data_IF_476737992026
#
_entry.id   IF_476737992026
#
_cell.length_a   1.000
_cell.length_b   1.000
_cell.length_c   1.000
_cell.angle_alpha   90.00
_cell.angle_beta   90.00
_cell.angle_gamma   90.00
#
_symmetry.space_group_name_H-M   'P 1'
#
loop_
_entity.id
_entity.type
_entity.pdbx_description
1 polymer ?
#
# COMPACT_ATOMS: atom_id res chain seq x y z
N UNK A 1 -35.41 2.54 116.01
CA UNK A 1 -35.53 1.35 114.74
C UNK A 1 -35.39 1.83 113.45
N UNK A 2 -34.20 1.12 112.78
CA UNK A 2 -33.98 1.33 111.12
C UNK A 2 -33.99 2.66 110.78
N UNK A 3 -33.40 2.79 109.50
CA UNK A 3 -32.41 2.22 108.92
C UNK A 3 -30.98 2.47 107.82
N UNK A 4 -30.29 1.68 107.76
CA UNK A 4 -29.07 2.70 106.86
C UNK A 4 -29.18 1.81 105.79
N UNK A 5 -29.49 2.89 104.66
CA UNK A 5 -29.29 2.72 103.16
C UNK A 5 -28.26 2.52 102.69
N UNK A 6 -27.58 1.46 102.16
CA UNK A 6 -26.23 1.36 101.75
C UNK A 6 -25.97 1.82 99.83
N UNK A 7 -25.48 2.78 99.79
CA UNK A 7 -25.55 3.06 98.22
C UNK A 7 -24.52 2.45 96.96
N UNK A 8 -25.46 1.36 96.44
CA UNK A 8 -25.01 0.61 95.67
C UNK A 8 -23.32 1.25 94.83
N UNK A 9 -22.50 0.83 95.33
CA UNK A 9 -21.34 1.24 93.77
C UNK A 9 -20.91 0.35 92.96
N UNK A 10 -21.97 -0.43 92.17
CA UNK A 10 -21.56 -1.50 91.25
C UNK A 10 -22.43 -1.02 90.14
N UNK A 11 -23.02 0.19 89.68
CA UNK A 11 -22.62 0.77 88.58
C UNK A 11 -21.96 1.89 87.75
N UNK A 12 -20.48 2.26 88.54
CA UNK A 12 -19.34 3.15 87.77
C UNK A 12 -18.35 2.54 86.97
N UNK A 13 -18.62 1.07 87.32
CA UNK A 13 -17.56 0.44 87.00
C UNK A 13 -17.99 0.14 85.91
N UNK A 14 -18.84 -0.75 85.68
CA UNK A 14 -19.38 -1.18 84.37
C UNK A 14 -19.52 0.12 83.12
N UNK A 15 -19.94 1.57 83.68
CA UNK A 15 -20.01 2.67 82.90
C UNK A 15 -18.75 3.25 81.97
N UNK A 16 -17.68 2.60 82.91
CA UNK A 16 -16.26 3.13 82.65
C UNK A 16 -15.67 1.80 81.58
N UNK A 17 -16.27 0.75 82.13
CA UNK A 17 -15.76 -0.27 80.85
C UNK A 17 -16.17 -0.30 79.54
N UNK A 18 -17.47 0.15 79.46
CA UNK A 18 -18.34 0.68 78.21
C UNK A 18 -17.50 1.87 77.53
N UNK A 19 -17.47 2.73 78.53
CA UNK A 19 -16.30 3.87 77.70
C UNK A 19 -15.38 3.50 77.25
N UNK A 20 -14.64 2.68 77.99
CA UNK A 20 -13.15 2.43 77.44
C UNK A 20 -12.99 1.18 76.09
N UNK A 21 -13.97 0.54 76.32
CA UNK A 21 -14.38 -0.36 75.09
C UNK A 21 -14.95 0.62 73.84
N UNK A 22 -15.28 1.86 73.79
CA UNK A 22 -15.63 2.49 72.59
C UNK A 22 -14.88 3.35 71.88
N UNK A 23 -13.48 3.77 73.07
CA UNK A 23 -12.51 4.78 73.11
C UNK A 23 -11.15 3.83 71.89
N UNK A 24 -11.07 2.03 72.21
CA UNK A 24 -10.85 0.84 71.40
C UNK A 24 -11.05 1.05 70.50
N UNK A 25 -12.15 0.72 70.04
CA UNK A 25 -12.67 0.45 69.10
C UNK A 25 -12.41 1.55 68.33
N UNK A 26 -12.79 3.28 68.86
CA UNK A 26 -12.71 4.31 67.52
C UNK A 26 -11.17 4.54 67.56
N UNK A 27 -10.35 4.16 68.26
CA UNK A 27 -8.38 4.31 67.92
C UNK A 27 -8.36 3.37 66.82
N UNK A 28 -8.88 1.92 67.18
CA UNK A 28 -8.42 0.60 66.34
C UNK A 28 -8.64 1.01 64.71
N UNK A 29 -10.08 1.55 65.04
CA UNK A 29 -10.59 2.34 63.26
C UNK A 29 -10.05 3.67 63.06
N UNK A 30 -9.49 4.44 63.89
CA UNK A 30 -8.49 5.30 63.36
C UNK A 30 -7.26 4.54 63.13
N UNK A 31 -6.90 3.71 63.31
CA UNK A 31 -5.30 3.21 62.99
C UNK A 31 -5.25 2.47 61.77
N UNK A 32 -6.03 1.89 61.68
CA UNK A 32 -7.22 0.74 60.35
C UNK A 32 -7.01 1.84 59.47
N UNK A 33 -7.79 3.04 59.45
CA UNK A 33 -8.21 3.95 58.48
C UNK A 33 -7.01 4.56 58.14
N UNK A 34 -6.14 5.50 58.66
CA UNK A 34 -5.16 5.90 58.37
C UNK A 34 -3.65 5.20 58.11
N UNK A 35 -3.35 4.14 58.49
CA UNK A 35 -2.58 3.33 57.85
C UNK A 35 -2.56 2.23 57.40
N UNK A 36 -3.71 1.38 57.26
CA UNK A 36 -4.03 0.22 56.52
C UNK A 36 -4.79 0.67 55.29
N UNK A 37 -5.01 1.41 55.44
CA UNK A 37 -6.13 1.79 54.11
C UNK A 37 -5.07 2.52 52.88
N UNK A 38 -3.97 2.96 53.36
CA UNK A 38 -3.18 3.60 52.24
C UNK A 38 -1.88 2.52 52.11
N UNK A 39 -1.99 1.57 52.79
CA UNK A 39 -1.16 0.38 52.91
C UNK A 39 -1.56 -0.69 51.57
N UNK A 40 -2.92 -0.89 51.74
CA UNK A 40 -3.44 -1.61 50.74
C UNK A 40 -4.19 -1.05 49.17
N UNK A 41 -4.17 0.72 49.33
CA UNK A 41 -4.47 1.58 48.04
C UNK A 41 -3.34 1.77 47.43
N UNK A 42 -1.78 1.49 48.41
CA UNK A 42 -0.68 1.94 47.37
C UNK A 42 0.14 0.51 46.89
N UNK A 43 -0.48 -0.18 46.80
CA UNK A 43 -0.18 -1.17 46.08
C UNK A 43 -1.07 -1.86 44.98
N UNK A 44 -2.23 -1.25 44.95
CA UNK A 44 -2.74 -1.14 42.77
C UNK A 44 -0.89 -0.79 41.95
N UNK A 45 -0.63 -1.50 41.59
CA UNK A 45 0.15 -0.87 40.48
C UNK A 45 -0.12 0.69 40.10
N UNK A 46 0.87 0.23 39.92
CA UNK A 46 1.33 2.18 39.34
C UNK A 46 -0.10 2.69 38.16
N UNK A 47 -0.69 3.26 39.26
CA UNK A 47 -2.19 3.63 38.13
C UNK A 47 -1.19 4.80 37.31
N UNK A 48 -0.47 4.18 35.73
CA UNK A 48 -0.30 5.23 34.90
C UNK A 48 -1.07 5.93 34.48
N UNK A 49 -2.37 5.92 34.59
CA UNK A 49 -3.35 6.47 34.04
C UNK A 49 -3.01 7.73 33.64
N UNK A 50 -2.45 8.17 34.95
CA UNK A 50 -1.93 9.85 35.24
C UNK A 50 -0.80 10.26 34.41
N UNK A 51 0.20 9.39 34.09
CA UNK A 51 1.05 9.67 33.51
C UNK A 51 1.12 9.16 31.77
N UNK A 52 0.41 8.38 31.78
CA UNK A 52 -0.58 8.08 30.07
C UNK A 52 -1.24 9.18 29.54
N UNK A 53 -2.27 9.89 30.48
CA UNK A 53 -2.85 11.72 30.27
C UNK A 53 -2.34 12.88 30.14
N UNK A 54 -0.69 12.19 30.41
CA UNK A 54 0.76 13.62 30.38
C UNK A 54 0.82 13.15 29.26
N UNK A 55 1.56 12.42 28.09
CA UNK A 55 1.63 12.04 27.47
C UNK A 55 0.65 11.69 26.40
N UNK A 56 0.30 13.09 25.07
CA UNK A 56 -0.27 13.19 24.59
C UNK A 56 0.60 13.34 22.89
N UNK A 57 0.07 12.70 21.87
CA UNK A 57 0.65 13.29 20.80
C UNK A 57 -0.27 12.96 19.05
N UNK A 58 -0.14 13.88 18.19
CA UNK A 58 -1.05 13.47 16.90
C UNK A 58 -0.19 13.28 15.95
N UNK A 59 -0.88 12.32 15.03
CA UNK A 59 0.15 12.42 13.00
C UNK A 59 -0.34 14.00 13.20
N UNK A 60 0.80 14.33 12.40
CA UNK A 60 0.43 15.51 11.59
C UNK A 60 0.26 15.45 9.57
N UNK A 61 1.35 15.14 9.92
CA UNK A 61 1.19 14.34 8.14
C UNK A 61 2.05 12.89 8.09
N UNK A 62 1.76 12.16 6.77
CA UNK A 62 2.14 10.99 6.96
C UNK A 62 2.08 11.00 4.44
N UNK A 63 3.49 10.54 4.46
CA UNK A 63 4.07 10.73 3.15
C UNK A 63 4.73 9.46 2.75
N UNK A 64 5.18 9.39 1.36
CA UNK A 64 5.84 8.70 0.83
C UNK A 64 7.32 9.34 0.75
N UNK A 65 8.36 8.95 1.36
CA UNK A 65 9.71 9.11 1.73
C UNK A 65 10.49 10.15 0.17
N UNK A 66 10.54 9.11 -0.29
CA UNK A 66 10.98 9.57 -1.71
C UNK A 66 10.03 9.72 -3.02
N UNK A 67 9.91 11.00 -3.24
CA UNK A 67 9.09 11.51 -4.59
C UNK A 67 10.31 11.87 -5.88
N UNK A 68 10.34 10.61 -5.58
CA UNK A 68 11.40 10.37 -7.12
C UNK A 68 10.47 11.12 -8.56
N UNK A 69 10.55 11.91 -9.20
CA UNK A 69 10.24 12.09 -10.08
C UNK A 69 10.08 11.21 -11.28
N UNK A 70 9.10 10.09 -11.74
CA UNK A 70 9.16 9.38 -12.85
C UNK A 70 9.79 10.12 -13.48
N UNK A 71 10.97 9.16 -14.48
CA UNK A 71 11.58 9.58 -15.66
C UNK A 71 11.11 8.80 -16.98
N UNK A 72 9.76 8.85 -16.92
CA UNK A 72 9.48 7.74 -18.20
C UNK A 72 9.75 7.30 -19.76
N UNK A 73 9.79 6.86 -20.06
CA UNK A 73 10.60 6.63 -21.37
C UNK A 73 9.76 7.09 -22.43
N UNK A 74 10.03 6.89 -23.45
CA UNK A 74 9.70 7.89 -24.67
C UNK A 74 8.62 6.67 -25.12
N UNK A 75 7.18 7.55 -24.97
CA UNK A 75 5.96 6.45 -25.85
C UNK A 75 6.23 6.37 -26.89
N UNK A 76 6.57 4.97 -27.31
CA UNK A 76 6.65 4.25 -28.65
C UNK A 76 5.81 5.07 -29.58
N UNK A 77 6.10 5.18 -31.61
CA UNK A 77 5.19 5.71 -32.09
C UNK A 77 4.68 4.75 -32.92
N UNK A 78 3.11 4.84 -33.42
CA UNK A 78 2.38 3.78 -33.74
C UNK A 78 3.08 2.82 -34.66
N UNK A 79 2.74 1.80 -34.85
CA UNK A 79 3.73 0.80 -35.90
C UNK A 79 5.12 0.54 -35.66
N UNK A 80 5.94 0.99 -34.98
CA UNK A 80 6.97 1.09 -34.41
C UNK A 80 7.43 -0.47 -33.69
N UNK A 81 6.21 -0.96 -33.16
CA UNK A 81 6.27 -2.35 -32.19
C UNK A 81 6.09 -3.30 -33.63
N UNK A 82 5.01 -3.17 -34.24
CA UNK A 82 4.57 -4.21 -35.49
C UNK A 82 4.62 -3.15 -36.54
N UNK A 83 5.71 -3.53 -37.61
CA UNK A 83 5.77 -3.29 -38.65
C UNK A 83 4.08 -3.47 -39.98
N UNK A 84 3.83 -4.58 -39.52
CA UNK A 84 2.98 -5.74 -40.43
C UNK A 84 1.46 -5.58 -39.99
N UNK A 85 1.35 -4.51 -38.79
CA UNK A 85 -0.25 -4.05 -38.82
C UNK A 85 -0.03 -2.65 -38.69
N UNK A 86 0.55 -1.89 -37.84
CA UNK A 86 0.96 -0.22 -38.06
C UNK A 86 -0.28 0.73 -37.83
N UNK A 87 -0.05 2.03 -37.87
CA UNK A 87 -1.50 2.44 -37.86
C UNK A 87 -2.25 2.88 -38.90
N UNK A 88 -1.91 2.52 -40.19
CA UNK A 88 -2.61 2.96 -41.27
C UNK A 88 -3.23 1.62 -41.86
N UNK A 89 -4.64 1.74 -42.11
CA UNK A 89 -5.13 0.73 -42.64
C UNK A 89 -5.45 1.14 -44.06
N UNK A 90 -5.29 0.09 -45.44
CA UNK A 90 -5.48 -0.32 -46.86
C UNK A 90 -7.09 0.02 -46.96
N UNK A 91 -7.83 -0.97 -47.08
CA UNK A 91 -9.68 -0.86 -47.12
C UNK A 91 -9.60 -1.27 -45.75
N UNK A 92 -10.84 -0.80 -45.15
CA UNK A 92 -11.57 -1.06 -44.32
C UNK A 92 -12.92 -0.61 -44.26
N UNK A 93 -13.62 -1.06 -43.15
CA UNK A 93 -15.05 -0.29 -42.96
C UNK A 93 -15.21 0.05 -41.74
N UNK A 94 -15.58 1.15 -41.85
CA UNK A 94 -15.60 2.95 -40.37
C UNK A 94 -16.75 1.60 -39.70
N UNK A 95 -16.47 1.99 -38.16
CA UNK A 95 -17.40 2.13 -37.39
C UNK A 95 -17.30 3.06 -36.43
N UNK A 96 -18.77 3.63 -36.26
CA UNK A 96 -18.75 4.99 -35.98
C UNK A 96 -19.90 5.10 -35.36
N UNK A 97 -20.48 5.27 -34.07
CA UNK A 97 -21.82 5.02 -33.63
C UNK A 97 -22.46 3.68 -33.81
N UNK A 98 -21.78 2.83 -34.62
CA UNK A 98 -22.26 1.33 -35.12
C UNK A 98 -22.21 0.29 -33.95
N UNK A 99 -22.40 -0.97 -34.35
CA UNK A 99 -21.86 -1.95 -34.04
C UNK A 99 -21.11 -3.27 -34.59
N UNK A 100 -20.47 -4.10 -34.75
CA UNK A 100 -20.52 -5.42 -35.46
C UNK A 100 -21.11 -6.63 -34.65
N UNK A 101 -21.86 -6.75 -34.56
CA UNK A 101 -22.68 -8.07 -34.05
C UNK A 101 -22.76 -8.97 -34.49
N UNK A 102 -22.14 -9.33 -36.13
CA UNK A 102 -22.41 -10.48 -36.45
C UNK A 102 -20.54 -10.67 -37.41
N UNK A 103 -20.37 -12.14 -37.68
CA UNK A 103 -19.28 -12.04 -38.58
C UNK A 103 -19.03 -10.75 -39.61
N UNK A 104 -17.42 -10.19 -39.74
CA UNK A 104 -17.20 -9.50 -40.43
C UNK A 104 -15.72 -9.93 -41.57
N UNK A 105 -15.80 -9.36 -42.75
CA UNK A 105 -14.06 -10.38 -43.16
C UNK A 105 -13.70 -9.28 -43.62
N UNK A 106 -12.63 -8.43 -43.36
CA UNK A 106 -12.20 -7.14 -43.56
C UNK A 106 -11.67 -6.53 -42.83
N UNK A 107 -10.89 -5.52 -42.60
CA UNK A 107 -10.23 -4.61 -41.28
C UNK A 107 -11.60 -3.57 -41.21
N UNK A 108 -11.31 -3.28 -39.96
CA UNK A 108 -12.28 -1.98 -39.23
C UNK A 108 -11.82 -0.55 -38.68
N UNK A 109 -12.46 0.16 -38.70
CA UNK A 109 -11.50 1.36 -38.50
C UNK A 109 -13.14 2.39 -37.90
N UNK A 110 -12.38 2.68 -36.28
CA UNK A 110 -12.95 3.51 -35.55
C UNK A 110 -12.60 5.20 -36.22
N UNK A 111 -13.36 5.89 -36.37
CA UNK A 111 -12.81 6.81 -36.84
C UNK A 111 -12.40 8.19 -35.44
N UNK A 112 -11.71 9.19 -36.17
CA UNK A 112 -11.42 10.22 -34.99
C UNK A 112 -12.74 10.61 -34.32
N UNK A 113 -12.67 10.71 -32.91
CA UNK A 113 -13.68 10.66 -32.03
C UNK A 113 -14.79 9.98 -32.14
N UNK A 114 -14.53 8.62 -33.06
CA UNK A 114 -16.20 7.94 -33.13
C UNK A 114 -16.25 6.97 -32.28
N UNK A 115 -17.23 5.89 -32.04
CA UNK A 115 -17.20 5.43 -31.18
C UNK A 115 -17.75 3.97 -31.69
N UNK A 116 -17.15 2.50 -31.33
CA UNK A 116 -17.64 1.29 -32.12
C UNK A 116 -17.71 0.60 -30.44
N UNK A 117 -18.74 -0.44 -31.08
CA UNK A 117 -19.21 -1.33 -30.51
C UNK A 117 -18.83 -3.37 -31.28
N UNK A 118 -17.52 -4.01 -30.71
CA UNK A 118 -17.69 -5.32 -31.64
C UNK A 118 -18.22 -6.05 -30.44
N UNK A 119 -19.21 -7.42 -31.23
CA UNK A 119 -19.62 -8.16 -29.97
C UNK A 119 -19.37 -9.65 -30.88
N UNK A 120 -19.49 -9.67 -32.19
CA UNK A 120 -19.22 -10.39 -33.13
C UNK A 120 -17.95 -10.76 -33.51
N UNK A 121 -17.37 -11.21 -34.54
CA UNK A 121 -16.17 -11.80 -35.17
C UNK A 121 -15.63 -11.03 -36.08
N UNK A 122 -14.46 -10.23 -36.14
CA UNK A 122 -13.63 -9.43 -37.04
C UNK A 122 -12.67 -10.53 -37.73
N UNK A 123 -12.73 -10.78 -39.29
CA UNK A 123 -11.52 -11.22 -39.81
C UNK A 123 -10.87 -10.08 -40.39
N UNK A 124 -10.01 -9.58 -39.70
CA UNK A 124 -9.48 -8.63 -39.96
C UNK A 124 -8.64 -7.76 -38.93
N UNK A 125 -7.90 -6.74 -39.32
CA UNK A 125 -7.35 -6.08 -38.16
C UNK A 125 -8.30 -4.53 -37.64
N UNK A 126 -8.12 -4.55 -36.33
CA UNK A 126 -9.07 -3.18 -36.00
C UNK A 126 -7.99 -2.17 -35.52
N UNK A 127 -8.64 -0.85 -36.01
CA UNK A 127 -7.69 0.18 -35.81
C UNK A 127 -8.48 1.77 -35.19
N UNK A 128 -7.85 2.18 -34.22
CA UNK A 128 -8.73 3.17 -33.73
C UNK A 128 -8.51 4.56 -33.52
N UNK A 129 -8.38 5.27 -34.10
CA UNK A 129 -7.77 6.48 -34.42
C UNK A 129 -7.87 7.79 -33.23
N UNK A 130 -7.50 8.50 -33.03
CA UNK A 130 -7.30 9.65 -32.40
C UNK A 130 -8.57 10.31 -32.08
N UNK A 131 -8.82 10.22 -30.18
CA UNK A 131 -10.02 10.35 -29.50
C UNK A 131 -11.06 9.25 -29.55
N UNK A 132 -10.90 8.51 -30.43
CA UNK A 132 -12.16 7.01 -30.51
C UNK A 132 -12.13 5.97 -29.74
N UNK A 133 -12.90 5.14 -29.65
CA UNK A 133 -13.56 4.53 -28.58
C UNK A 133 -14.19 3.82 -28.81
N UNK A 134 -13.42 2.42 -28.48
CA UNK A 134 -13.61 0.90 -28.99
C UNK A 134 -13.91 0.43 -27.98
N UNK A 135 -15.13 -0.77 -28.03
CA UNK A 135 -15.54 -1.79 -27.14
C UNK A 135 -15.57 -2.81 -27.59
N UNK A 136 -14.89 -4.23 -26.88
CA UNK A 136 -15.19 -5.39 -27.55
C UNK A 136 -15.67 -5.87 -26.51
N UNK A 137 -16.63 -6.78 -26.66
CA UNK A 137 -17.25 -8.02 -25.38
C UNK A 137 -17.64 -9.22 -25.96
N UNK A 138 -17.40 -9.65 -25.62
CA UNK A 138 -17.11 -11.21 -26.08
C UNK A 138 -16.72 -11.83 -27.73
N UNK A 139 -16.42 -10.43 -27.78
CA UNK A 139 -16.45 -10.51 -29.93
C UNK A 139 -14.66 -11.00 -30.18
N UNK A 140 -14.36 -11.76 -31.03
CA UNK A 140 -13.27 -12.12 -31.41
C UNK A 140 -12.40 -10.73 -32.72
N UNK A 141 -11.54 -10.37 -32.71
CA UNK A 141 -10.83 -10.20 -33.50
C UNK A 141 -9.43 -11.40 -34.14
N UNK A 142 -9.13 -11.74 -35.31
CA UNK A 142 -8.63 -12.35 -36.04
C UNK A 142 -7.17 -11.97 -36.28
N UNK A 143 -7.23 -10.44 -36.74
CA UNK A 143 -6.01 -9.86 -36.91
C UNK A 143 -5.40 -9.39 -35.44
N UNK A 144 -4.56 -8.29 -35.96
CA UNK A 144 -4.19 -7.68 -34.32
C UNK A 144 -5.42 -6.25 -34.47
N UNK A 145 -4.87 -5.07 -32.99
CA UNK A 145 -5.59 -4.29 -32.98
C UNK A 145 -5.13 -2.94 -32.47
N UNK A 146 -4.80 -2.25 -33.25
CA UNK A 146 -4.06 -0.60 -33.23
C UNK A 146 -4.65 -0.05 -33.13
N UNK A 147 -4.37 1.08 -31.53
CA UNK A 147 -4.78 2.15 -31.36
C UNK A 147 -3.94 3.26 -31.26
N UNK A 148 -4.16 4.74 -31.55
CA UNK A 148 -3.10 6.16 -31.52
C UNK A 148 -4.24 6.55 -31.02
N UNK A 149 -3.77 7.36 -30.07
CA UNK A 149 -4.47 8.60 -29.32
C UNK A 149 -6.05 8.34 -29.01
N UNK A 150 -6.75 7.27 -28.69
CA UNK A 150 -7.55 6.50 -28.58
C UNK A 150 -8.10 7.55 -27.25
N UNK A 151 -9.56 7.52 -27.14
CA UNK A 151 -10.05 8.24 -25.67
C UNK A 151 -10.43 6.77 -25.07
N UNK A 152 -10.46 5.67 -25.53
CA UNK A 152 -10.72 4.72 -24.68
C UNK A 152 -10.61 3.19 -25.61
N UNK A 153 -10.01 2.09 -24.98
CA UNK A 153 -10.12 1.01 -25.70
C UNK A 153 -10.36 -0.19 -24.45
N UNK A 154 -11.58 -0.78 -24.79
CA UNK A 154 -12.53 -1.64 -23.81
C UNK A 154 -12.61 -2.86 -24.28
N UNK A 155 -11.45 -3.89 -23.56
CA UNK A 155 -11.87 -5.13 -24.10
C UNK A 155 -12.01 -6.01 -22.93
N UNK A 156 -13.64 -6.57 -22.92
CA UNK A 156 -14.13 -7.41 -21.97
C UNK A 156 -14.77 -9.08 -22.36
N UNK A 157 -14.10 -9.54 -22.15
CA UNK A 157 -13.86 -11.21 -22.75
C UNK A 157 -13.88 -11.69 -24.06
N UNK A 158 -12.80 -10.40 -24.40
CA UNK A 158 -12.47 -10.17 -25.95
C UNK A 158 -11.15 -11.51 -26.24
N UNK A 159 -11.27 -12.13 -27.26
CA UNK A 159 -10.07 -12.34 -27.90
C UNK A 159 -9.46 -11.60 -29.02
N UNK A 160 -7.87 -11.62 -28.91
CA UNK A 160 -7.23 -10.93 -30.07
C UNK A 160 -6.03 -12.01 -30.64
N UNK A 161 -5.98 -12.32 -31.79
CA UNK A 161 -4.91 -13.05 -32.22
C UNK A 161 -3.75 -12.85 -32.54
N UNK A 162 -3.71 -11.49 -33.07
CA UNK A 162 -2.65 -10.44 -33.25
C UNK A 162 -2.32 -10.09 -32.39
N UNK A 163 -1.37 -8.74 -32.65
CA UNK A 163 -0.29 -7.56 -31.79
C UNK A 163 -1.99 -6.79 -31.31
N UNK A 164 -1.53 -6.19 -29.78
CA UNK A 164 -2.20 -5.28 -29.60
C UNK A 164 -1.20 -4.24 -29.10
N UNK A 165 -1.50 -3.49 -30.17
CA UNK A 165 -0.57 -1.83 -29.77
C UNK A 165 -1.67 -0.66 -29.56
N UNK A 166 -1.44 -0.33 -28.38
CA UNK A 166 -2.38 0.91 -27.56
C UNK A 166 -1.01 2.16 -27.24
N UNK A 167 -1.32 2.70 -28.42
CA UNK A 167 -0.31 3.59 -28.28
C UNK A 167 -0.93 5.11 -27.72
N UNK A 168 -0.80 6.10 -26.67
CA UNK A 168 -1.20 7.28 -25.83
C UNK A 168 -2.93 6.92 -25.91
N UNK A 169 -3.11 5.44 -25.85
CA UNK A 169 -4.80 5.77 -25.31
C UNK A 169 -4.80 5.89 -23.74
N UNK A 170 -5.99 6.74 -24.16
CA UNK A 170 -6.13 8.08 -22.20
C UNK A 170 -6.78 6.59 -21.31
N UNK A 171 -7.50 6.14 -21.65
CA UNK A 171 -8.02 5.06 -20.77
C UNK A 171 -8.35 3.20 -21.39
N UNK A 172 -7.16 2.25 -20.43
CA UNK A 172 -7.25 0.96 -21.72
C UNK A 172 -8.03 0.46 -20.14
N UNK A 173 -8.74 -0.71 -20.56
CA UNK A 173 -9.37 -1.29 -19.74
C UNK A 173 -9.73 -2.93 -20.52
N UNK A 174 -8.79 -4.11 -19.80
CA UNK A 174 -8.76 -5.14 -20.54
C UNK A 174 -9.11 -6.14 -19.03
N UNK A 175 -10.23 -6.98 -19.66
CA UNK A 175 -10.50 -7.63 -18.17
C UNK A 175 -10.91 -9.12 -19.36
N UNK A 176 -10.53 -10.38 -18.10
CA UNK A 176 -11.19 -12.29 -19.13
C UNK A 176 -10.95 -12.24 -20.22
N UNK A 177 -9.88 -11.36 -21.16
CA UNK A 177 -9.61 -11.81 -22.28
C UNK A 177 -8.25 -12.09 -22.61
N UNK A 178 -8.48 -12.74 -23.97
CA UNK A 178 -7.36 -13.23 -24.15
C UNK A 178 -6.59 -13.14 -25.34
N UNK A 179 -5.43 -12.59 -25.08
CA UNK A 179 -4.28 -11.77 -26.28
C UNK A 179 -3.42 -12.55 -26.41
N UNK A 180 -3.13 -11.89 -27.98
CA UNK A 180 -1.84 -12.80 -29.15
C UNK A 180 -2.46 -14.00 -29.12
N UNK A 181 -3.41 -14.78 -29.21
CA UNK A 181 -4.11 -16.32 -29.18
C UNK A 181 -2.99 -17.06 -30.34
N UNK A 182 -2.36 -16.23 -31.33
CA UNK A 182 -1.42 -16.91 -33.01
C UNK A 182 -0.41 -17.04 -32.05
N UNK A 183 0.28 -16.59 -30.70
CA UNK A 183 1.41 -16.64 -30.33
C UNK A 183 2.87 -16.28 -30.98
N UNK A 184 2.41 -15.31 -32.30
CA UNK A 184 3.25 -14.55 -33.15
C UNK A 184 4.05 -13.94 -31.74
N UNK A 185 5.56 -14.30 -32.71
CA UNK A 185 6.65 -13.14 -31.56
C UNK A 185 6.60 -12.29 -32.22
N UNK A 186 6.45 -10.84 -31.82
CA UNK A 186 6.98 -9.72 -32.22
C UNK A 186 7.40 -8.35 -31.74
N UNK A 187 8.30 -7.84 -32.26
CA UNK A 187 9.63 -7.86 -31.42
C UNK A 187 10.83 -6.22 -32.20
N UNK A 188 11.18 -5.20 -31.55
CA UNK A 188 12.16 -4.68 -31.52
C UNK A 188 13.33 -4.83 -30.80
N UNK A 189 13.15 -5.41 -29.33
CA UNK A 189 14.02 -5.70 -28.29
C UNK A 189 13.97 -7.13 -27.77
N UNK A 190 14.61 -8.15 -28.74
CA UNK A 190 15.09 -9.13 -28.00
C UNK A 190 13.91 -9.94 -27.40
N UNK A 191 12.61 -9.65 -27.18
CA UNK A 191 11.32 -11.07 -27.14
C UNK A 191 9.69 -10.33 -27.61
N UNK A 192 8.98 -11.63 -28.08
CA UNK A 192 7.94 -11.41 -28.53
C UNK A 192 6.84 -10.84 -27.81
N UNK A 193 6.48 -9.59 -27.90
CA UNK A 193 5.35 -8.36 -27.81
C UNK A 193 4.09 -8.91 -28.18
N UNK A 194 3.18 -9.28 -27.14
CA UNK A 194 1.98 -9.69 -27.70
C UNK A 194 1.07 -8.67 -27.08
N UNK A 195 1.38 -7.87 -26.55
CA UNK A 195 0.45 -6.16 -26.25
C UNK A 195 1.72 -5.07 -26.10
N UNK A 196 1.95 -4.19 -26.24
CA UNK A 196 2.40 -2.71 -25.92
C UNK A 196 0.92 -2.11 -25.73
N UNK A 197 1.54 -1.17 -24.85
CA UNK A 197 0.86 -0.19 -24.35
C UNK A 197 1.49 1.11 -23.77
N UNK A 198 1.32 1.97 -23.90
CA UNK A 198 2.52 3.53 -23.73
C UNK A 198 1.59 4.71 -23.40
N UNK A 199 2.02 5.37 -22.71
CA UNK A 199 1.51 6.81 -22.77
C UNK A 199 0.86 7.16 -21.23
N UNK A 200 0.35 8.52 -21.11
CA UNK A 200 -0.11 9.18 -19.76
C UNK A 200 -1.45 8.79 -19.46
N UNK A 201 -1.92 7.49 -20.25
CA UNK A 201 -3.66 7.17 -19.80
C UNK A 201 -3.33 6.35 -18.10
N UNK A 202 -4.31 5.71 -18.13
CA UNK A 202 -5.03 4.71 -17.48
C UNK A 202 -4.94 3.73 -18.34
N UNK A 203 -4.13 2.38 -17.06
CA UNK A 203 -4.28 0.89 -18.25
C UNK A 203 -4.41 0.01 -16.69
N UNK A 204 -5.59 -0.85 -17.20
CA UNK A 204 -6.15 -1.93 -16.47
C UNK A 204 -6.02 -3.50 -17.13
N UNK A 205 -5.15 -4.14 -16.64
CA UNK A 205 -5.39 -5.34 -17.60
C UNK A 205 -6.02 -6.83 -15.77
N UNK A 206 -6.98 -7.54 -16.11
CA UNK A 206 -7.51 -8.03 -14.73
C UNK A 206 -7.87 -9.45 -15.31
N UNK A 207 -7.66 -10.76 -14.94
CA UNK A 207 -7.96 -11.85 -15.18
C UNK A 207 -8.40 -12.61 -16.69
N UNK A 208 -6.95 -11.69 -17.62
CA UNK A 208 -6.78 -11.63 -18.70
C UNK A 208 -5.54 -12.80 -18.68
N UNK A 209 -5.26 -13.58 -20.12
CA UNK A 209 -4.13 -14.42 -20.55
C UNK A 209 -3.83 -13.97 -21.91
N UNK A 210 -2.15 -13.94 -21.98
CA UNK A 210 -1.28 -13.01 -22.64
C UNK A 210 -0.38 -14.10 -23.02
N UNK A 211 -0.27 -14.24 -24.36
CA UNK A 211 0.71 -15.40 -25.13
C UNK A 211 1.71 -14.88 -25.55
N UNK A 212 2.80 -14.59 -25.07
CA UNK A 212 3.85 -13.64 -24.94
C UNK A 212 3.86 -12.93 -24.21
N UNK A 213 4.64 -11.35 -24.66
CA UNK A 213 4.84 -10.33 -23.64
C UNK A 213 3.58 -9.31 -23.48
N UNK A 214 3.78 -8.74 -22.32
CA UNK A 214 2.86 -7.73 -22.33
C UNK A 214 4.38 -6.63 -21.65
N UNK A 215 4.00 -5.25 -22.50
CA UNK A 215 4.49 -3.82 -21.93
C UNK A 215 3.50 -2.99 -21.76
N UNK A 216 3.77 -2.51 -20.60
CA UNK A 216 3.49 -1.32 -20.44
C UNK A 216 4.00 0.37 -19.78
N UNK A 217 4.40 1.24 -21.00
CA UNK A 217 4.68 2.30 -20.07
C UNK A 217 4.13 3.95 -20.36
N UNK A 218 5.12 4.16 -19.44
CA UNK A 218 4.39 5.61 -18.63
C UNK A 218 3.22 5.57 -18.39
N UNK A 219 2.84 4.72 -18.00
CA UNK A 219 1.30 4.81 -17.42
C UNK A 219 1.29 5.24 -16.21
N UNK A 220 -0.11 6.53 -16.11
CA UNK A 220 0.15 7.23 -14.54
C UNK A 220 -0.79 6.33 -13.77
N UNK A 221 -1.75 5.58 -14.05
CA UNK A 221 -2.20 4.66 -13.02
C UNK A 221 -2.02 3.42 -14.15
N UNK A 222 -1.71 2.05 -13.61
CA UNK A 222 -1.40 0.81 -14.60
C UNK A 222 -1.81 -0.02 -13.10
N UNK A 223 -2.99 -0.89 -13.13
CA UNK A 223 -3.16 -1.97 -12.41
C UNK A 223 -3.04 -3.57 -13.48
N UNK A 224 -2.13 -4.12 -13.25
CA UNK A 224 -2.58 -5.15 -13.41
C UNK A 224 -2.23 -6.61 -12.16
N UNK A 225 -4.12 -7.19 -12.77
CA UNK A 225 -4.28 -7.97 -12.12
C UNK A 225 -4.70 -9.53 -11.34
N UNK A 226 -4.29 -10.57 -11.28
CA UNK A 226 -4.83 -11.81 -11.74
C UNK A 226 -4.71 -12.58 -13.05
N UNK A 227 -3.54 -11.70 -13.81
CA UNK A 227 -3.78 -12.27 -15.01
C UNK A 227 -2.85 -13.21 -15.23
N UNK A 228 -2.39 -14.09 -16.45
CA UNK A 228 -1.52 -14.92 -16.87
C UNK A 228 -0.71 -14.68 -18.01
N UNK A 229 0.20 -14.21 -17.99
CA UNK A 229 1.60 -14.04 -19.16
C UNK A 229 2.52 -14.76 -19.13
N UNK A 230 1.97 -15.84 -20.39
CA UNK A 230 3.40 -16.47 -20.71
C UNK A 230 5.17 -15.98 -20.95
N UNK A 231 5.40 -15.02 -21.09
CA UNK A 231 6.47 -13.97 -21.48
C UNK A 231 6.75 -12.95 -20.26
N UNK A 232 7.40 -11.60 -20.38
CA UNK A 232 8.15 -10.90 -19.82
C UNK A 232 6.27 -9.98 -19.32
N UNK A 233 6.04 -9.53 -18.33
CA UNK A 233 5.20 -8.59 -17.86
C UNK A 233 6.59 -7.38 -17.43
N UNK A 234 6.94 -6.54 -18.41
CA UNK A 234 7.49 -5.24 -18.09
C UNK A 234 6.48 -3.93 -18.09
N UNK A 235 6.48 -3.16 -16.83
CA UNK A 235 5.46 -2.31 -16.40
C UNK A 235 6.12 -1.15 -15.86
N UNK A 236 5.67 0.20 -16.62
CA UNK A 236 6.45 1.44 -16.29
C UNK A 236 4.79 2.11 -15.89
N UNK A 237 4.77 3.02 -14.41
CA UNK A 237 3.99 3.66 -14.56
C UNK A 237 4.41 4.67 -13.66
N UNK A 238 4.17 6.02 -13.66
CA UNK A 238 4.82 7.51 -13.59
C UNK A 238 3.96 7.50 -12.55
N UNK A 239 3.19 7.38 -11.79
CA UNK A 239 2.12 7.72 -10.29
C UNK A 239 2.30 6.58 -10.03
N UNK A 240 0.91 5.63 -10.03
CA UNK A 240 0.51 4.93 -8.99
C UNK A 240 0.79 2.99 -10.23
N UNK A 241 1.37 2.62 -9.94
CA UNK A 241 1.29 1.27 -10.05
C UNK A 241 0.75 -0.08 -8.93
N UNK A 242 0.28 -0.96 -9.77
CA UNK A 242 -0.46 -1.94 -9.01
C UNK A 242 -0.29 -3.50 -9.97
N UNK A 243 0.62 -4.47 -9.01
CA UNK A 243 0.95 -5.46 -9.74
C UNK A 243 0.77 -6.62 -9.33
N UNK A 244 -0.68 -7.12 -9.06
CA UNK A 244 -0.97 -8.10 -8.16
C UNK A 244 -1.62 -9.74 -8.76
N UNK A 245 -1.23 -10.71 -7.48
CA UNK A 245 -1.71 -11.93 -8.29
C UNK A 245 -2.05 -12.26 -9.66
N UNK A 246 -0.87 -11.98 -10.23
CA UNK A 246 -0.18 -12.27 -11.12
C UNK A 246 0.62 -13.97 -11.65
N UNK A 247 0.63 -14.53 -13.07
CA UNK A 247 1.40 -15.51 -13.54
C UNK A 247 2.37 -15.26 -14.33
N UNK A 248 3.28 -15.08 -14.16
CA UNK A 248 4.53 -14.31 -14.93
C UNK A 248 5.36 -14.84 -15.73
N UNK A 249 6.03 -15.51 -16.80
CA UNK A 249 7.09 -15.74 -17.59
C UNK A 249 8.50 -14.79 -16.43
N UNK A 250 8.30 -13.56 -16.73
CA UNK A 250 9.23 -12.60 -15.62
C UNK A 250 8.91 -11.53 -15.80
N UNK A 251 9.33 -10.69 -14.69
CA UNK A 251 8.65 -9.46 -14.52
C UNK A 251 10.27 -8.32 -14.61
N UNK A 252 9.60 -7.22 -15.07
CA UNK A 252 10.62 -6.01 -15.65
C UNK A 252 9.83 -5.11 -15.24
N UNK A 253 10.53 -3.97 -14.10
CA UNK A 253 9.63 -2.89 -13.86
C UNK A 253 10.97 -1.63 -13.80
N UNK A 254 10.42 -0.63 -15.32
CA UNK A 254 11.52 0.46 -14.81
C UNK A 254 10.63 1.37 -14.59
N UNK A 255 12.32 2.92 -14.44
CA UNK A 255 11.27 3.69 -13.89
C UNK A 255 10.18 3.90 -13.12
N UNK A 256 9.24 3.41 -12.37
CA UNK A 256 8.05 3.38 -11.39
C UNK A 256 8.05 4.43 -10.93
N UNK A 257 6.31 5.44 -10.66
CA UNK A 257 6.61 6.40 -8.85
C UNK A 257 6.11 5.38 -8.05
N UNK A 258 5.22 5.50 -7.39
CA UNK A 258 4.71 4.63 -6.85
C UNK A 258 4.30 3.17 -7.17
N UNK A 259 4.97 1.79 -7.02
CA UNK A 259 4.06 0.86 -7.11
C UNK A 259 4.23 -0.71 -6.18
N UNK A 260 2.63 -1.43 -6.15
CA UNK A 260 2.58 -2.55 -5.59
C UNK A 260 2.86 -3.68 -6.25
N UNK A 261 4.17 -4.51 -5.92
CA UNK A 261 4.00 -5.88 -6.27
C UNK A 261 3.95 -7.15 -5.41
N UNK A 262 2.95 -7.92 -5.92
CA UNK A 262 2.43 -8.41 -4.04
C UNK A 262 1.43 -10.18 -4.83
N UNK A 263 2.11 -11.76 -4.32
CA UNK A 263 0.67 -12.26 -4.92
C UNK A 263 1.31 -12.67 -6.24
N UNK A 264 2.69 -12.29 -7.04
CA UNK A 264 3.20 -12.56 -7.95
C UNK A 264 3.64 -14.26 -8.20
N UNK A 265 3.37 -14.94 -8.97
CA UNK A 265 4.27 -16.10 -9.37
C UNK A 265 5.23 -16.23 -10.69
N UNK A 266 6.32 -15.87 -10.29
CA UNK A 266 7.34 -15.63 -11.46
C UNK A 266 7.86 -17.19 -11.69
N UNK A 267 7.55 -17.66 -12.81
CA UNK A 267 8.13 -18.80 -13.90
C UNK A 267 9.01 -18.70 -14.25
N UNK A 268 9.57 -18.08 -14.98
CA UNK A 268 10.45 -18.44 -16.27
C UNK A 268 11.82 -18.03 -15.46
N UNK A 269 12.98 -18.39 -15.98
CA UNK A 269 14.43 -18.45 -15.18
C UNK A 269 15.09 -16.47 -16.00
N UNK A 270 14.56 -16.06 -16.66
CA UNK A 270 15.41 -14.76 -17.57
C UNK A 270 14.76 -14.26 -17.77
N UNK A 271 14.51 -12.93 -17.53
CA UNK A 271 13.14 -11.90 -18.71
C UNK A 271 13.97 -10.38 -18.05
N UNK A 272 15.27 -9.97 -17.47
CA UNK A 272 15.45 -8.47 -17.32
C UNK A 272 16.73 -8.23 -18.81
N UNK A 273 16.12 -6.88 -19.15
CA UNK A 273 16.75 -6.77 -20.29
C UNK A 273 18.06 -6.13 -20.43
N UNK A 274 18.89 -5.77 -21.14
CA UNK A 274 20.06 -5.89 -21.56
C UNK A 274 21.34 -5.11 -21.15
N UNK A 275 22.27 -5.28 -20.63
CA UNK A 275 22.94 -6.72 -20.91
C UNK A 275 21.91 -7.68 -20.02
N UNK A 276 22.19 -8.96 -20.27
CA UNK A 276 21.11 -9.40 -19.52
C UNK A 276 21.95 -9.83 -17.97
N UNK A 277 21.52 -9.61 -17.28
CA UNK A 277 22.14 -10.01 -15.77
C UNK A 277 21.60 -11.73 -15.88
N UNK A 278 22.30 -12.53 -16.17
CA UNK A 278 21.56 -14.15 -16.67
C UNK A 278 21.37 -14.35 -15.34
N UNK A 279 20.36 -15.23 -15.18
CA UNK A 279 19.35 -15.64 -14.17
C UNK A 279 18.29 -14.61 -13.62
N UNK A 280 18.46 -13.61 -13.80
CA UNK A 280 17.40 -12.37 -13.11
C UNK A 280 16.20 -12.87 -13.64
N UNK A 281 15.36 -13.09 -12.63
CA UNK A 281 13.63 -13.01 -13.39
C UNK A 281 12.93 -12.12 -13.05
N UNK A 282 13.26 -11.14 -11.96
CA UNK A 282 12.29 -9.79 -11.28
C UNK A 282 13.71 -9.07 -11.43
N UNK A 283 13.02 -7.90 -12.57
CA UNK A 283 13.95 -6.46 -12.35
C UNK A 283 13.10 -5.50 -11.46
N UNK A 284 13.86 -4.73 -10.42
CA UNK A 284 12.98 -3.69 -10.32
C UNK A 284 14.51 -2.68 -10.36
N UNK A 285 13.93 -2.02 -11.45
CA UNK A 285 14.05 -0.67 -12.01
C UNK A 285 14.34 0.40 -11.09
N UNK A 286 14.46 2.00 -11.06
CA UNK A 286 14.44 2.83 -10.44
C UNK A 286 13.44 3.30 -10.16
N UNK A 287 12.38 2.66 -9.44
CA UNK A 287 11.51 3.38 -8.91
C UNK A 287 11.50 4.06 -7.90
N UNK A 288 10.50 5.14 -7.50
CA UNK A 288 10.75 6.36 -6.50
C UNK A 288 10.03 5.68 -5.06
N UNK A 289 9.22 4.45 -5.09
CA UNK A 289 8.83 4.13 -4.03
C UNK A 289 8.42 2.31 -4.61
N UNK A 290 8.47 1.85 -3.77
CA UNK A 290 7.69 0.49 -3.89
C UNK A 290 7.85 -0.45 -2.76
N UNK A 291 6.77 -1.09 -2.79
CA UNK A 291 5.86 -2.23 -1.84
C UNK A 291 6.11 -3.63 -2.87
N UNK A 292 6.60 -4.27 -1.40
CA UNK A 292 6.69 -6.22 -2.64
C UNK A 292 6.62 -7.22 -0.79
N UNK A 293 5.40 -7.89 -1.77
CA UNK A 293 5.37 -8.62 -0.90
C UNK A 293 4.77 -10.26 -1.48
N UNK A 294 5.13 -11.67 -0.38
CA UNK A 294 4.47 -12.48 -1.03
C UNK A 294 4.47 -13.40 -2.40
N UNK A 295 5.48 -12.65 -3.09
CA UNK A 295 5.49 -13.20 -4.38
C UNK A 295 6.70 -14.34 -4.29
N UNK A 296 6.35 -15.60 -5.45
CA UNK A 296 7.19 -16.71 -5.52
C UNK A 296 7.50 -16.47 -6.60
N UNK A 297 8.99 -16.96 -6.50
CA UNK A 297 10.00 -16.69 -7.47
C UNK A 297 10.75 -18.21 -6.96
N UNK A 298 10.25 -19.37 -7.68
CA UNK A 298 10.85 -20.73 -7.13
C UNK A 298 11.98 -20.95 -7.92
N UNK A 299 12.80 -20.55 -9.34
CA UNK A 299 13.95 -20.74 -9.63
C UNK A 299 14.66 -19.40 -10.36
N UNK A 300 14.01 -18.49 -9.84
CA UNK A 300 14.84 -17.09 -10.32
C UNK A 300 15.24 -16.23 -9.48
N UNK A 301 16.07 -15.28 -9.69
CA UNK A 301 16.69 -13.98 -8.90
C UNK A 301 16.12 -12.90 -8.69
N UNK A 302 16.16 -12.00 -8.03
CA UNK A 302 15.72 -10.73 -8.20
C UNK A 302 17.18 -9.80 -8.50
N UNK A 303 17.32 -8.94 -9.32
CA UNK A 303 17.76 -7.31 -9.65
C UNK A 303 17.84 -6.23 -9.14
N UNK A 304 18.24 -4.98 -8.53
CA UNK A 304 18.01 -4.14 -8.12
C UNK A 304 17.15 -4.22 -6.69
N UNK A 305 16.79 -2.95 -6.21
CA UNK A 305 16.15 -2.68 -4.63
C UNK A 305 14.50 -2.24 -5.08
N UNK A 306 13.66 -3.08 -4.15
CA UNK A 306 12.39 -2.26 -3.75
C UNK A 306 12.31 -1.97 -2.44
N UNK A 307 12.40 -0.91 -2.61
CA UNK A 307 12.03 -0.33 -1.05
C UNK A 307 10.99 0.26 -1.05
N UNK A 308 10.38 0.19 0.37
CA UNK A 308 8.96 0.95 1.11
C UNK A 308 9.90 2.42 2.21
N UNK A 309 9.72 3.34 1.71
CA UNK A 309 9.75 4.25 3.04
C UNK A 309 8.81 5.20 2.76
N UNK A 310 8.43 5.65 4.41
CA UNK A 310 7.25 6.70 4.25
C UNK A 310 8.01 7.63 5.18
N UNK A 311 7.36 8.46 5.33
CA UNK A 311 7.76 9.97 5.84
C UNK A 311 6.36 10.06 7.23
N UNK A 312 6.58 10.47 8.45
CA UNK A 312 5.28 10.69 9.59
C UNK A 312 5.98 11.92 10.40
N UNK A 313 5.25 12.66 10.41
CA UNK A 313 5.22 13.65 11.08
C UNK A 313 4.30 13.24 12.41
N UNK A 314 5.04 13.60 13.56
CA UNK A 314 4.46 13.32 14.74
C UNK A 314 4.75 14.10 16.09
N UNK A 315 3.62 14.82 16.55
CA UNK A 315 3.26 16.05 17.04
C UNK A 315 3.01 15.44 18.54
N UNK A 316 4.18 16.03 19.59
CA UNK A 316 4.22 15.99 20.95
C UNK A 316 3.09 17.34 21.57
N UNK A 317 1.68 16.76 22.21
CA UNK A 317 0.23 17.81 22.46
C UNK A 317 0.41 17.40 23.78
N UNK A 318 0.97 16.44 24.23
CA UNK A 318 1.01 16.35 26.05
C UNK A 318 2.10 17.33 26.84
N UNK A 319 1.68 17.55 28.14
CA UNK A 319 2.84 18.17 28.99
C UNK A 319 3.89 17.94 29.77
N UNK A 320 4.45 16.48 29.36
CA UNK A 320 5.61 16.04 29.38
C UNK A 320 6.33 15.12 27.91
N UNK A 321 7.77 15.30 28.14
CA UNK A 321 8.58 14.84 26.89
C UNK A 321 8.18 13.29 26.96
N UNK A 322 7.71 12.96 25.37
CA UNK A 322 7.22 11.73 24.69
C UNK A 322 8.29 11.00 24.66
N UNK A 323 8.89 9.58 25.22
CA UNK A 323 9.59 8.70 24.50
C UNK A 323 8.66 7.86 23.77
N UNK A 324 9.18 7.04 22.69
CA UNK A 324 8.80 6.23 21.80
C UNK A 324 9.13 5.41 21.57
N UNK A 325 9.29 3.90 22.06
CA UNK A 325 9.87 2.49 21.94
C UNK A 325 9.79 1.54 21.21
N UNK A 326 8.84 1.51 20.67
CA UNK A 326 8.34 0.60 19.29
C UNK A 326 7.76 1.64 17.90
N UNK A 327 7.98 0.59 17.13
CA UNK A 327 6.88 0.83 15.72
C UNK A 327 6.60 -0.27 15.48
N UNK A 328 5.09 -0.02 15.20
CA UNK A 328 4.70 -1.25 14.12
C UNK A 328 4.32 -1.12 12.97
N UNK A 329 4.14 -2.19 12.10
CA UNK A 329 3.48 -2.01 10.79
C UNK A 329 2.52 -2.88 10.80
N UNK A 330 0.95 -2.51 10.69
CA UNK A 330 0.20 -3.46 10.40
C UNK A 330 -0.30 -4.80 11.46
N UNK A 331 0.57 -4.35 12.71
CA UNK A 331 0.95 -5.19 13.68
C UNK A 331 2.18 -5.49 13.70
N UNK A 332 3.21 -5.39 12.83
CA UNK A 332 4.47 -6.05 13.00
C UNK A 332 5.24 -5.33 13.55
N UNK A 333 6.18 -5.66 14.24
CA UNK A 333 7.22 -4.35 14.79
C UNK A 333 8.07 -4.67 13.24
N UNK A 334 8.27 -3.20 13.07
CA UNK A 334 9.56 -2.68 12.04
C UNK A 334 10.82 -2.93 12.03
N UNK A 335 11.09 -3.86 11.69
CA UNK A 335 12.77 -4.37 11.85
C UNK A 335 13.58 -3.70 11.61
N UNK A 336 13.36 -2.62 10.41
CA UNK A 336 13.77 -1.52 9.74
C UNK A 336 14.52 -0.34 9.95
N UNK A 337 15.38 0.21 9.01
CA UNK A 337 15.97 1.77 9.67
C UNK A 337 14.90 2.38 9.75
N UNK A 338 14.79 3.22 10.86
CA UNK A 338 14.08 4.38 10.81
C UNK A 338 15.10 5.24 11.02
N UNK A 339 15.11 6.71 10.69
CA UNK A 339 15.80 7.88 10.79
C UNK A 339 14.62 8.99 11.03
N UNK A 340 14.92 9.70 12.07
CA UNK A 340 14.18 11.25 12.84
C UNK A 340 15.04 12.20 12.93
N UNK A 341 14.20 13.33 12.93
CA UNK A 341 14.71 14.80 13.12
C UNK A 341 13.65 15.66 14.08
N UNK A 342 14.38 16.49 14.50
CA UNK A 342 13.08 17.44 15.23
C UNK A 342 12.76 18.74 14.40
N UNK A 343 11.72 18.69 13.79
CA UNK A 343 11.49 19.24 12.96
C UNK A 343 11.52 21.25 13.22
N UNK A 344 11.61 21.44 15.00
CA UNK A 344 12.84 22.76 15.24
C UNK A 344 14.16 22.78 14.77
N UNK A 345 14.75 21.82 14.42
CA UNK A 345 16.03 21.61 13.88
C UNK A 345 16.95 21.63 15.17
N UNK A 346 16.41 21.19 16.59
CA UNK A 346 17.23 21.03 17.16
C UNK A 346 17.87 19.32 17.81
N UNK A 347 18.68 19.42 18.30
CA UNK A 347 19.30 18.12 18.38
C UNK A 347 18.24 16.95 18.98
N UNK A 348 18.22 16.06 18.44
CA UNK A 348 16.84 14.82 18.82
C UNK A 348 17.51 14.02 19.74
N UNK A 349 16.68 13.89 20.68
CA UNK A 349 17.79 12.75 22.00
C UNK A 349 17.67 11.11 21.46
N UNK A 350 18.61 10.27 21.23
CA UNK A 350 18.37 8.61 21.21
C UNK A 350 18.70 8.22 22.36
N UNK A 351 18.02 7.92 23.16
CA UNK A 351 18.17 7.20 24.70
C UNK A 351 18.64 8.54 25.43
N UNK A 352 19.95 8.68 25.59
CA UNK A 352 21.04 9.27 26.03
C UNK A 352 21.80 10.32 25.67
N UNK A 353 21.95 9.88 24.37
CA UNK A 353 22.90 10.33 23.30
C UNK A 353 22.25 11.78 22.45
N UNK A 354 22.65 12.82 22.58
CA UNK A 354 22.21 13.96 21.39
C UNK A 354 22.93 14.20 20.17
N UNK A 355 22.04 13.49 19.11
CA UNK A 355 22.58 14.02 17.95
C UNK A 355 21.52 14.40 16.78
N UNK A 356 21.83 14.73 15.75
CA UNK A 356 20.98 15.16 14.73
C UNK A 356 20.13 14.60 14.07
N UNK A 357 20.19 13.50 13.78
CA UNK A 357 19.38 12.90 13.56
C UNK A 357 19.42 11.27 14.38
N UNK A 358 18.31 10.59 14.37
CA UNK A 358 18.37 9.40 15.47
C UNK A 358 18.14 8.32 14.44
N UNK A 359 18.69 7.03 14.48
CA UNK A 359 19.01 5.86 13.62
C UNK A 359 18.15 4.53 14.32
N UNK A 360 17.81 4.85 15.65
CA UNK A 360 17.18 3.64 16.67
C UNK A 360 16.12 4.37 17.85
N UNK A 361 15.36 3.85 17.75
CA UNK A 361 14.63 3.53 19.44
C UNK A 361 15.50 3.36 20.60
N UNK A 362 15.33 3.82 21.81
CA UNK A 362 13.81 5.25 21.53
C UNK A 362 14.47 6.79 21.47
N UNK A 363 13.11 7.18 20.81
CA UNK A 363 13.43 8.67 21.01
C UNK A 363 12.61 9.36 21.48
N UNK A 364 13.29 10.83 21.77
CA UNK A 364 11.82 11.57 22.66
C UNK A 364 12.20 12.65 22.37
N UNK A 365 10.72 12.93 22.27
CA UNK A 365 10.30 14.54 21.78
C UNK A 365 9.81 15.39 22.95
N UNK A 366 10.68 16.07 22.95
CA UNK A 366 10.13 17.63 23.89
C UNK A 366 8.63 18.33 23.97
N UNK A 367 8.22 18.65 24.55
CA UNK A 367 6.65 19.20 24.29
C UNK A 367 6.66 20.10 23.53
N UNK A 368 5.03 20.02 22.69
CA UNK A 368 5.52 20.76 21.74
C UNK A 368 6.32 21.14 20.60
N UNK A 369 6.98 20.00 20.61
CA UNK A 369 8.01 19.97 19.09
C UNK A 369 7.07 18.73 18.16
N UNK A 370 7.75 18.49 17.12
CA UNK A 370 7.66 17.57 16.55
C UNK A 370 8.07 16.94 15.87
N UNK A 371 8.49 15.48 15.56
CA UNK A 371 9.39 14.99 15.12
C UNK A 371 9.05 14.45 13.68
N UNK A 372 10.08 14.20 12.74
CA UNK A 372 9.77 13.89 11.49
C UNK A 372 10.41 12.73 11.51
N UNK A 373 9.61 11.54 11.16
CA UNK A 373 10.11 10.32 11.18
C UNK A 373 10.12 9.37 9.74
N UNK A 374 11.04 9.47 9.32
CA UNK A 374 10.91 8.33 7.85
C UNK A 374 11.26 6.69 8.31
N UNK A 375 10.72 5.71 7.86
CA UNK A 375 10.67 4.71 8.14
C UNK A 375 11.03 3.83 6.92
N UNK A 376 12.03 3.04 6.97
CA UNK A 376 12.12 2.21 5.73
C UNK A 376 11.08 1.03 5.89
N UNK A 377 10.56 0.10 5.23
CA UNK A 377 10.85 -1.25 5.50
C UNK A 377 10.74 -2.05 4.27
N UNK A 378 10.88 -3.53 4.34
CA UNK A 378 11.05 -4.30 3.16
C UNK A 378 9.36 -5.30 3.84
N UNK A 379 8.59 -5.13 3.07
CA UNK A 379 7.10 -6.16 3.50
C UNK A 379 7.85 -7.51 3.88
N UNK A 380 6.87 -8.04 5.15
CA UNK A 380 7.35 -9.70 5.37
C UNK A 380 7.00 -10.01 4.24
N UNK A 381 7.83 -11.55 4.03
CA UNK A 381 7.54 -12.62 3.07
C UNK A 381 6.36 -13.42 3.77
N UNK A 382 5.36 -13.36 3.48
CA UNK A 382 3.78 -13.82 4.03
C UNK A 382 2.86 -13.09 4.27
N UNK A 383 3.21 -11.78 4.51
CA UNK A 383 1.65 -10.41 4.90
C UNK A 383 1.01 -11.02 3.89
N UNK A 384 -0.72 -10.39 4.03
CA UNK A 384 -1.68 -11.04 3.48
C UNK A 384 -2.14 -10.79 1.79
N UNK A 385 -2.38 -11.68 0.97
CA UNK A 385 -3.00 -11.39 0.02
C UNK A 385 -3.99 -10.48 -0.32
N UNK A 386 -4.65 -9.12 0.10
CA UNK A 386 -5.64 -8.28 0.02
C UNK A 386 -4.95 -7.15 -0.06
N UNK A 387 -5.75 -5.68 -1.11
CA UNK A 387 -5.32 -4.72 -1.82
C UNK A 387 -4.79 -3.96 -0.67
N UNK A 388 -2.93 -3.60 -0.63
CA UNK A 388 -2.75 -2.47 -0.46
C UNK A 388 -3.36 -1.42 -0.61
N UNK A 389 -4.56 -0.70 -0.28
CA UNK A 389 -5.46 0.51 0.34
C UNK A 389 -4.78 1.25 0.92
N UNK A 390 -4.12 0.63 2.34
CA UNK A 390 -3.04 1.64 3.02
C UNK A 390 -2.55 1.10 3.63
N UNK A 391 -0.94 1.06 4.27
CA UNK A 391 -0.13 1.46 4.98
C UNK A 391 -0.58 2.05 6.57
N UNK A 392 -0.65 0.70 7.96
CA UNK A 392 -1.38 1.17 8.99
C UNK A 392 -0.01 1.32 9.87
N UNK A 393 0.58 1.99 10.53
CA UNK A 393 1.69 1.89 11.89
C UNK A 393 1.06 2.45 12.84
N UNK A 394 1.67 2.38 13.89
CA UNK A 394 1.58 2.34 15.34
C UNK A 394 2.85 2.93 16.07
N UNK A 395 2.86 4.24 16.57
CA UNK A 395 4.00 4.36 17.55
C UNK A 395 3.96 4.43 18.97
N UNK A 396 4.51 3.69 19.82
CA UNK A 396 4.26 3.20 21.15
C UNK A 396 5.19 3.56 22.19
N UNK A 397 4.48 4.46 22.87
CA UNK A 397 5.26 5.52 24.26
C UNK A 397 5.98 4.42 25.29
N UNK A 398 6.87 4.51 25.84
CA UNK A 398 7.04 4.27 27.28
C UNK A 398 5.87 3.94 28.79
N UNK A 399 5.04 4.48 28.06
CA UNK A 399 3.57 4.48 28.90
C UNK A 399 2.11 3.64 28.13
N UNK A 400 2.80 2.81 27.07
CA UNK A 400 1.87 2.34 26.39
C UNK A 400 0.91 3.53 25.99
N UNK A 401 0.81 4.52 25.57
CA UNK A 401 0.23 5.06 24.58
C UNK A 401 0.47 4.92 22.84
N UNK A 402 -0.68 5.13 22.47
CA UNK A 402 -0.61 4.59 20.88
C UNK A 402 -0.85 5.73 19.78
N UNK A 403 -0.11 5.81 18.98
CA UNK A 403 -0.19 6.77 17.82
C UNK A 403 -0.27 6.03 16.52
N UNK A 404 -1.66 6.37 16.33
CA UNK A 404 -2.02 5.66 14.80
C UNK A 404 -1.83 6.43 13.96
N UNK A 405 -1.29 6.32 12.34
CA UNK A 405 -1.46 6.28 11.13
C UNK A 405 -1.92 5.65 10.26
N UNK A 406 -2.46 5.70 9.12
CA UNK A 406 -2.73 5.43 8.28
C UNK A 406 -2.49 6.52 6.71
N UNK A 407 -1.89 5.18 5.80
CA UNK A 407 -0.99 5.83 4.33
C UNK A 407 -2.66 5.37 3.46
N UNK A 408 -3.05 5.87 3.01
CA UNK A 408 -4.47 4.97 1.86
C UNK A 408 -3.19 5.15 0.11
N UNK A 409 -3.25 4.64 -0.47
CA UNK A 409 -3.13 4.60 -1.98
C UNK A 409 -4.09 4.84 -2.44
N UNK A 410 -4.32 5.91 -2.56
CA UNK A 410 -5.17 6.78 -3.16
C UNK A 410 -4.68 7.55 -4.44
N UNK A 411 -5.31 7.99 -5.77
CA UNK A 411 -5.07 9.00 -6.47
C UNK A 411 -4.94 10.41 -5.80
N UNK A 412 -2.91 10.65 -5.71
CA UNK A 412 -2.90 11.91 -5.14
C UNK A 412 -2.20 12.23 -3.62
N UNK A 413 -2.07 10.49 -2.98
CA UNK A 413 -0.92 10.12 -1.80
C UNK A 413 -1.58 11.10 -0.48
N UNK A 414 -2.90 11.41 -0.24
CA UNK A 414 -3.65 12.09 0.39
C UNK A 414 -4.16 11.19 1.86
N UNK A 415 -4.28 11.65 2.82
CA UNK A 415 -4.71 10.55 4.57
C UNK A 415 -5.70 11.91 4.69
N UNK A 416 -6.36 11.04 4.99
CA UNK A 416 -7.51 11.16 6.14
C UNK A 416 -7.28 10.74 7.25
N UNK A 417 -6.87 12.40 8.18
CA UNK A 417 -6.46 12.47 9.52
C UNK A 417 -7.10 12.02 10.40
N UNK A 418 -7.71 10.93 11.19
CA UNK A 418 -7.58 10.85 12.30
C UNK A 418 -7.01 9.86 13.31
N UNK A 419 -5.83 10.44 14.17
CA UNK A 419 -5.48 10.27 14.98
C UNK A 419 -6.64 9.26 16.19
N UNK A 420 -6.61 7.84 16.63
CA UNK A 420 -7.14 8.02 17.90
C UNK A 420 -6.76 7.48 18.93
N UNK A 421 -6.76 7.72 20.10
CA UNK A 421 -6.30 7.76 21.19
C UNK A 421 -7.39 6.35 21.47
N UNK A 422 -6.42 5.54 20.88
CA UNK A 422 -7.40 4.33 21.59
C UNK A 422 -6.42 3.41 22.70
N UNK A 423 -7.69 3.40 24.10
CA UNK A 423 -6.95 2.69 24.66
C UNK A 423 -6.92 1.29 24.63
N UNK A 424 -5.61 0.74 23.57
CA UNK A 424 -6.04 -0.73 23.21
C UNK A 424 -5.13 -1.50 24.20
N UNK A 425 -5.09 -2.60 24.51
CA UNK A 425 -4.66 -3.39 25.43
C UNK A 425 -3.14 -3.94 25.26
N UNK A 426 -2.80 -3.96 24.12
CA UNK A 426 -1.53 -4.16 23.04
C UNK A 426 -1.38 -4.60 21.57
N UNK A 427 0.05 -3.89 21.07
CA UNK A 427 0.29 -4.50 20.28
C UNK A 427 1.66 -5.62 20.60
N UNK A 428 1.84 -6.23 20.10
CA UNK A 428 0.91 -7.67 19.39
C UNK A 428 0.07 -8.15 19.72
N UNK A 429 -1.29 -8.13 19.27
CA UNK A 429 -2.30 -9.05 20.37
C UNK A 429 -2.13 -10.10 19.21
N UNK A 430 -1.82 -11.83 19.55
CA UNK A 430 -2.59 -13.12 18.80
C UNK A 430 -3.86 -12.89 19.32
#
# INVERSE_FOLDING_TARGET
>A
MLSKLGRSRRGVATIIAEVMMVLIVIVLSAIVYVWVVPAFTSQASKDNAGAAYAEKFETVRAQFANNAVSSPETVAACGSQDTSVGCSPGSYLTCNGSSIPSPYTGNVLVPVNGVCLITGTVNGNVYVYSGGNLTVTGGTINGGLEADSASSVTLTNAKVSGFTGLYNVQTVNISGSTLNTSGQSICTDACGGALYAGGRGYFSMTNSNVTGQVENEVGHNTIVNNNHVSGRLEIESADLGQIINNVVGSLDLDANGTIVIAGNTVTGATGCPAPPIAGKSVCYGSNAWCGTGNNQIPSGQTSGSCIGNVEVDVRNTGSTAVTFVAVYMTNIPLAATLSWQLASGNPTQCGNVQLATCIQLPIIIPVGDMAEITMGWTAPSGAFPLPWNYIYFIFVSSHQNYVDGYLYFQQGLGMPLQSRLEQRICPPCY
#
